data_IF_533170273701
#
_entry.id   IF_533170273701
#
_cell.length_a   1.000
_cell.length_b   1.000
_cell.length_c   1.000
_cell.angle_alpha   90.00
_cell.angle_beta   90.00
_cell.angle_gamma   90.00
#
_symmetry.space_group_name_H-M   'P 1'
#
loop_
_entity.id
_entity.type
_entity.pdbx_description
1 polymer ?
#
# COMPACT_ATOMS: atom_id res chain seq x y z
N UNK A 1 -27.23 19.15 6.11
CA UNK A 1 -25.99 20.04 5.62
C UNK A 1 -25.94 20.04 7.51
N UNK A 2 -24.86 19.21 7.73
CA UNK A 2 -24.07 18.53 9.21
C UNK A 2 -22.49 19.05 9.10
N UNK A 3 -22.30 20.43 8.47
CA UNK A 3 -20.97 20.97 7.61
C UNK A 3 -19.68 20.51 8.78
N UNK A 4 -19.80 20.29 10.25
CA UNK A 4 -19.09 19.71 11.10
C UNK A 4 -18.67 18.36 11.56
N UNK A 5 -19.59 17.39 10.97
CA UNK A 5 -19.20 16.09 10.73
C UNK A 5 -18.44 15.94 9.68
N UNK A 6 -18.76 16.39 8.45
CA UNK A 6 -17.78 16.14 7.00
C UNK A 6 -16.61 16.15 7.39
N UNK A 7 -16.30 17.60 7.74
CA UNK A 7 -15.58 18.36 8.13
C UNK A 7 -14.29 17.26 9.03
N UNK A 8 -14.57 17.09 10.08
CA UNK A 8 -13.94 15.98 11.11
C UNK A 8 -13.75 14.12 10.39
N UNK A 9 -14.45 14.17 10.06
CA UNK A 9 -15.05 12.70 9.16
C UNK A 9 -13.38 12.76 8.14
N UNK A 10 -13.80 13.65 7.54
CA UNK A 10 -12.63 13.67 6.20
C UNK A 10 -10.95 14.45 6.88
N UNK A 11 -10.79 14.91 7.92
CA UNK A 11 -9.54 14.82 8.31
C UNK A 11 -9.06 13.80 9.19
N UNK A 12 -10.43 12.48 9.80
CA UNK A 12 -9.98 11.42 10.12
C UNK A 12 -9.14 10.49 9.19
N UNK A 13 -10.59 10.21 8.31
CA UNK A 13 -10.09 9.19 7.03
C UNK A 13 -8.56 9.53 6.25
N UNK A 14 -8.37 11.15 6.06
CA UNK A 14 -7.12 11.56 5.78
C UNK A 14 -6.13 11.06 6.83
N UNK A 15 -6.17 11.07 7.57
CA UNK A 15 -5.09 11.03 8.73
C UNK A 15 -4.89 9.13 8.57
N UNK A 16 -5.87 8.31 8.75
CA UNK A 16 -5.51 7.06 8.69
C UNK A 16 -5.02 6.14 7.24
N UNK A 17 -5.17 7.39 6.18
CA UNK A 17 -4.68 7.21 4.88
C UNK A 17 -3.35 7.50 4.88
N UNK A 18 -2.89 8.49 4.92
CA UNK A 18 -1.38 8.88 5.20
C UNK A 18 -0.92 8.28 6.23
N UNK A 19 -1.22 7.78 7.51
CA UNK A 19 -0.61 6.63 7.99
C UNK A 19 -0.14 5.46 7.44
N UNK A 20 -1.38 5.01 6.93
CA UNK A 20 -0.86 3.75 6.48
C UNK A 20 -0.25 3.82 4.73
N UNK A 21 -0.39 5.28 4.46
CA UNK A 21 0.59 4.97 3.07
C UNK A 21 2.45 5.03 3.34
N UNK A 22 2.23 5.49 4.52
CA UNK A 22 3.93 6.27 5.18
C UNK A 22 4.46 4.72 5.28
N UNK A 23 3.83 3.46 5.89
CA UNK A 23 4.10 2.45 6.28
C UNK A 23 4.49 1.64 5.26
N UNK A 24 3.13 1.43 4.17
CA UNK A 24 3.33 0.39 3.19
C UNK A 24 3.29 0.22 1.65
N UNK A 25 2.97 1.95 1.51
CA UNK A 25 2.86 3.06 0.48
C UNK A 25 3.27 3.85 0.05
N UNK A 26 5.06 4.16 0.92
CA UNK A 26 5.57 5.41 0.74
C UNK A 26 6.05 6.28 -1.10
N UNK A 27 5.32 5.40 -1.86
CA UNK A 27 5.68 6.41 -3.35
C UNK A 27 4.78 6.81 -3.46
N UNK A 28 3.24 6.96 -2.76
CA UNK A 28 2.12 7.05 -2.66
C UNK A 28 1.96 8.66 -1.57
N UNK A 29 2.95 8.55 -1.08
CA UNK A 29 2.56 9.88 0.60
C UNK A 29 2.47 11.06 -0.01
N UNK A 30 3.20 11.24 -1.52
CA UNK A 30 3.07 12.65 -2.18
C UNK A 30 2.56 12.65 -3.28
N UNK A 31 1.23 11.64 -3.11
CA UNK A 31 0.05 11.79 -4.37
C UNK A 31 -0.69 13.08 -3.15
N UNK A 32 -0.99 13.99 -3.24
CA UNK A 32 -2.15 14.85 -2.71
C UNK A 32 -3.39 14.79 -3.41
N UNK A 33 -3.80 14.25 -4.50
CA UNK A 33 -4.41 14.25 -5.31
C UNK A 33 -4.95 13.13 -4.74
N UNK A 34 -4.71 12.41 -4.43
CA UNK A 34 -4.97 11.02 -4.39
C UNK A 34 -5.53 10.91 -2.85
N UNK A 35 -4.81 11.13 -2.53
CA UNK A 35 -5.10 11.23 -0.63
C UNK A 35 -6.07 12.19 -0.45
N UNK A 36 -6.16 13.17 -1.10
CA UNK A 36 -7.57 13.81 -0.69
C UNK A 36 -8.53 13.13 -1.83
N UNK A 37 -8.91 12.51 -2.85
CA UNK A 37 -9.68 12.23 -3.62
C UNK A 37 -10.50 11.17 -2.60
N UNK A 38 -9.57 10.30 -2.25
CA UNK A 38 -9.76 8.98 -1.37
C UNK A 38 -10.87 9.20 0.43
N UNK A 39 -9.83 10.31 0.52
CA UNK A 39 -10.05 10.50 1.88
C UNK A 39 -11.83 11.16 2.17
N UNK A 40 -12.24 12.31 1.24
CA UNK A 40 -13.03 12.46 0.89
C UNK A 40 -14.38 11.71 0.02
N UNK A 41 -13.91 10.42 -0.34
CA UNK A 41 -14.65 9.48 -0.71
C UNK A 41 -15.02 8.39 0.24
N UNK A 42 -14.52 8.37 1.14
CA UNK A 42 -14.40 7.47 2.25
C UNK A 42 -15.32 7.99 3.53
N UNK A 43 -15.29 9.84 2.99
CA UNK A 43 -15.83 10.06 4.01
C UNK A 43 -17.59 10.28 3.76
N UNK A 44 -17.61 10.58 2.81
CA UNK A 44 -19.32 10.49 1.92
C UNK A 44 -19.61 9.19 1.94
N UNK A 45 -18.58 7.95 1.97
CA UNK A 45 -19.03 6.37 2.33
C UNK A 45 -20.15 6.36 3.54
N UNK A 46 -18.54 6.78 4.43
CA UNK A 46 -19.30 7.11 6.28
C UNK A 46 -20.86 7.44 6.01
N UNK A 47 -20.96 8.71 5.43
CA UNK A 47 -22.17 10.19 5.90
C UNK A 47 -23.36 9.10 5.19
N UNK A 48 -22.90 8.85 3.80
CA UNK A 48 -24.04 7.47 3.29
C UNK A 48 -24.54 6.52 3.91
N UNK A 49 -24.03 5.67 4.96
CA UNK A 49 -24.59 4.42 5.70
C UNK A 49 -24.97 5.13 6.92
N UNK A 50 -24.42 5.96 7.28
CA UNK A 50 -25.37 6.69 8.68
C UNK A 50 -26.63 7.07 8.08
N UNK A 51 -26.58 7.97 6.83
CA UNK A 51 -27.89 8.41 6.48
C UNK A 51 -28.87 6.96 5.91
N UNK A 52 -28.64 5.59 5.38
CA UNK A 52 -29.15 4.61 5.84
C UNK A 52 -29.39 3.68 6.82
N UNK A 53 -28.74 4.28 8.05
CA UNK A 53 -28.98 3.70 9.14
C UNK A 53 -28.16 3.14 9.92
N UNK A 54 -27.20 2.98 9.53
CA UNK A 54 -25.92 2.15 9.87
C UNK A 54 -25.29 2.95 11.45
N UNK A 55 -24.89 1.90 12.19
CA UNK A 55 -24.41 2.82 13.06
C UNK A 55 -22.81 2.87 12.81
N UNK A 56 -22.24 3.67 13.88
CA UNK A 56 -20.88 4.41 13.45
C UNK A 56 -20.01 2.97 13.38
N UNK A 57 -20.17 1.89 13.62
CA UNK A 57 -19.24 1.44 13.30
C UNK A 57 -19.07 0.51 12.35
N UNK A 58 -20.18 0.19 11.85
CA UNK A 58 -21.13 -0.38 10.30
C UNK A 58 -20.52 0.36 9.16
N UNK A 59 -20.68 1.94 9.26
CA UNK A 59 -20.28 3.25 8.75
C UNK A 59 -19.21 3.50 8.24
N UNK A 60 -18.45 3.22 9.33
CA UNK A 60 -16.74 3.38 9.43
C UNK A 60 -16.31 2.13 8.55
N UNK A 61 -16.94 1.14 8.83
CA UNK A 61 -16.28 -0.35 8.25
C UNK A 61 -16.49 -0.02 6.38
N UNK A 62 -17.77 0.12 6.42
CA UNK A 62 -18.02 0.68 4.92
C UNK A 62 -16.94 1.93 3.94
N UNK A 63 -16.47 2.95 5.11
CA UNK A 63 -15.71 3.80 4.46
C UNK A 63 -14.35 3.37 4.57
N UNK A 64 -13.88 2.77 5.40
CA UNK A 64 -12.21 2.17 5.75
C UNK A 64 -12.05 1.39 4.16
N UNK A 65 -13.40 0.06 3.55
CA UNK A 65 -13.02 -0.46 2.35
C UNK A 65 -13.29 0.30 1.41
N UNK A 66 -13.98 1.40 1.16
CA UNK A 66 -13.17 2.39 -0.46
C UNK A 66 -11.77 3.02 0.66
N UNK A 67 -11.79 3.30 1.84
CA UNK A 67 -10.22 4.39 2.30
C UNK A 67 -9.13 3.08 1.78
N UNK A 68 -8.87 1.72 1.76
CA UNK A 68 -8.29 1.05 1.57
C UNK A 68 -8.43 0.48 -0.03
N UNK A 69 -8.93 0.33 -0.30
CA UNK A 69 -9.45 -0.15 -2.31
C UNK A 69 -8.38 -0.28 -2.67
N UNK A 70 -8.05 -1.29 -3.40
CA UNK A 70 -6.36 -1.71 -3.96
C UNK A 70 -5.00 -1.03 -3.57
N UNK A 71 -5.23 -0.85 -1.96
CA UNK A 71 -3.76 -0.59 -1.17
C UNK A 71 -3.75 -1.98 -0.91
N UNK A 72 -4.33 -2.96 -0.32
CA UNK A 72 -4.17 -4.19 0.57
C UNK A 72 -2.54 -4.82 0.08
N UNK A 73 -2.76 -4.98 -1.27
CA UNK A 73 -1.18 -5.48 -1.81
C UNK A 73 -0.36 -4.04 -2.10
N UNK A 74 0.96 -4.24 -1.29
CA UNK A 74 1.86 -3.60 -1.28
C UNK A 74 3.11 -4.18 -1.81
N UNK A 75 3.54 -3.16 -2.90
CA UNK A 75 4.51 -3.93 -4.04
C UNK A 75 6.04 -3.34 -2.64
N UNK A 76 5.73 -2.49 -2.12
CA UNK A 76 6.59 -2.04 -0.96
C UNK A 76 7.30 -2.83 -0.02
N UNK A 77 5.95 -3.27 0.73
CA UNK A 77 6.22 -4.43 1.65
C UNK A 77 6.41 -6.29 0.89
N UNK A 78 6.20 -6.02 -0.06
CA UNK A 78 6.80 -6.89 -0.94
C UNK A 78 7.86 -7.36 -0.91
N UNK A 79 8.91 -6.45 -1.58
CA UNK A 79 10.37 -6.09 -1.45
C UNK A 79 10.79 -6.07 -0.07
N UNK A 80 10.51 -5.48 0.50
CA UNK A 80 10.95 -6.04 2.28
C UNK A 80 11.03 -7.36 2.76
N UNK A 81 9.76 -7.80 2.41
CA UNK A 81 9.57 -9.10 2.44
C UNK A 81 10.61 -10.18 2.13
N UNK A 82 10.99 -10.17 0.83
CA UNK A 82 11.48 -10.76 0.14
C UNK A 82 13.51 -10.61 0.73
N UNK A 83 13.60 -8.86 0.72
CA UNK A 83 14.83 -8.67 1.16
C UNK A 83 15.37 -9.27 2.83
N UNK A 84 14.37 -9.33 3.54
CA UNK A 84 14.79 -9.76 4.81
C UNK A 84 15.14 -11.80 4.86
N UNK A 85 14.16 -12.33 3.91
CA UNK A 85 14.11 -13.88 3.78
C UNK A 85 15.23 -14.20 2.70
N UNK A 86 15.33 -13.51 1.68
CA UNK A 86 16.65 -14.02 0.84
C UNK A 86 17.87 -13.11 1.09
N UNK A 87 18.14 -11.52 1.24
CA UNK A 87 18.84 -11.14 1.51
C UNK A 87 19.48 -10.64 2.78
N UNK A 88 19.09 -10.85 4.06
CA UNK A 88 18.99 -10.58 4.90
C UNK A 88 20.96 -10.65 5.44
N UNK A 89 21.93 -11.12 4.79
CA UNK A 89 23.04 -11.09 5.07
C UNK A 89 23.71 -9.88 4.18
N UNK A 90 23.25 -9.28 3.34
CA UNK A 90 23.39 -8.35 1.92
C UNK A 90 23.02 -7.13 2.61
N UNK A 91 21.22 -6.72 3.17
CA UNK A 91 20.79 -5.77 3.18
C UNK A 91 20.00 -5.92 4.67
N UNK A 92 21.01 -5.17 5.74
CA UNK A 92 20.14 -5.18 6.95
C UNK A 92 18.60 -4.48 6.69
N UNK A 93 18.31 -5.08 7.88
CA UNK A 93 16.61 -5.33 8.42
C UNK A 93 16.32 -3.62 8.68
N UNK A 94 17.24 -2.97 8.69
CA UNK A 94 16.61 -1.23 9.69
C UNK A 94 16.81 -0.67 7.78
N UNK A 95 17.95 -0.70 7.10
CA UNK A 95 17.55 -0.63 5.55
C UNK A 95 16.58 -0.74 4.81
N UNK A 96 16.31 -1.87 5.04
CA UNK A 96 15.37 -2.56 4.01
C UNK A 96 14.05 -1.67 3.44
N UNK A 97 13.89 -0.90 4.26
CA UNK A 97 12.62 -0.25 3.82
C UNK A 97 12.98 0.84 2.45
N UNK A 98 14.28 1.88 2.87
CA UNK A 98 14.75 2.43 2.09
C UNK A 98 15.00 1.81 0.81
N UNK A 99 15.82 0.80 0.73
CA UNK A 99 16.58 -0.08 -0.20
C UNK A 99 15.33 -0.53 -1.18
N UNK A 100 13.92 -1.15 -0.57
CA UNK A 100 12.84 -1.70 -1.25
C UNK A 100 12.22 -0.25 -2.27
N UNK A 101 12.54 0.70 -2.12
CA UNK A 101 12.17 2.03 -2.76
C UNK A 101 13.01 2.28 -3.95
N UNK A 102 13.96 2.41 -3.40
CA UNK A 102 15.37 2.29 -4.65
C UNK A 102 14.99 1.31 -6.32
N UNK A 103 14.67 -0.48 -5.37
CA UNK A 103 14.33 -1.03 -6.06
C UNK A 103 12.81 -1.21 -6.83
N UNK A 104 11.80 -0.14 -6.27
CA UNK A 104 10.91 -0.06 -6.98
C UNK A 104 11.18 0.37 -8.80
N UNK A 105 11.89 1.27 -9.14
CA UNK A 105 11.99 1.48 -10.66
C UNK A 105 12.57 0.09 -11.75
N UNK A 106 13.21 -0.97 -10.80
CA UNK A 106 14.08 -1.75 -11.46
C UNK A 106 12.97 -3.19 -11.25
N UNK A 107 11.64 -3.35 -10.50
CA UNK A 107 11.20 -4.38 -9.83
C UNK A 107 9.74 -4.23 -11.06
N UNK A 108 9.84 -2.69 -11.48
CA UNK A 108 7.97 -2.40 -12.26
C UNK A 108 7.89 -3.13 -13.41
N UNK A 109 8.82 -3.79 -14.11
CA UNK A 109 8.61 -4.58 -15.28
C UNK A 109 8.51 -5.93 -14.94
N UNK A 110 8.60 -6.22 -13.21
CA UNK A 110 8.28 -7.46 -13.21
C UNK A 110 6.34 -7.37 -12.60
N UNK A 111 5.99 -6.44 -11.69
CA UNK A 111 4.95 -6.02 -11.45
C UNK A 111 4.06 -6.16 -12.30
N UNK A 112 4.11 -5.50 -13.20
CA UNK A 112 3.47 -5.09 -14.18
C UNK A 112 3.00 -6.46 -15.17
N UNK A 113 3.89 -7.56 -14.78
CA UNK A 113 2.79 -9.05 -15.54
C UNK A 113 1.95 -9.14 -14.41
N UNK A 114 1.37 -8.85 -13.53
CA UNK A 114 0.72 -9.36 -12.50
C UNK A 114 -0.74 -8.31 -12.39
N UNK A 115 -1.53 -9.34 -12.30
CA UNK A 115 -2.85 -8.19 -11.48
C UNK A 115 -2.71 -8.17 -10.00
N UNK A 116 -2.41 -6.78 -9.71
CA UNK A 116 -1.56 -7.15 -8.04
C UNK A 116 -3.18 -6.21 -7.21
N UNK A 117 -4.31 -7.11 -7.53
CA UNK A 117 -5.17 -7.08 -6.54
C UNK A 117 -4.67 -7.13 -5.50
N UNK A 118 -6.38 -6.63 -4.25
CA UNK A 118 -6.10 -6.64 -2.95
C UNK A 118 -5.67 -8.09 -1.83
N UNK A 119 -6.44 -9.07 -2.75
CA UNK A 119 -6.01 -10.28 -2.68
C UNK A 119 -5.20 -11.47 -2.81
N UNK A 120 -4.21 -10.30 -4.16
CA UNK A 120 -2.96 -11.15 -5.02
C UNK A 120 -2.02 -12.23 -3.97
N UNK A 121 -1.57 -11.78 -3.18
CA UNK A 121 -0.66 -12.66 -2.35
C UNK A 121 -1.32 -13.36 -1.58
N UNK A 122 -2.63 -14.15 -1.64
CA UNK A 122 -3.10 -14.99 -1.02
C UNK A 122 -3.25 -15.92 -2.62
N UNK A 123 -2.80 -15.81 -3.67
CA UNK A 123 -2.87 -16.43 -5.10
C UNK A 123 -1.50 -17.35 -5.21
N UNK A 124 -1.86 -18.06 -5.68
CA UNK A 124 -0.91 -18.99 -6.34
C UNK A 124 0.33 -18.31 -7.45
N UNK A 125 0.09 -17.26 -8.03
CA UNK A 125 0.28 -16.49 -8.82
C UNK A 125 1.42 -15.56 -7.72
N UNK A 126 1.29 -15.26 -6.82
CA UNK A 126 2.45 -14.64 -5.98
C UNK A 126 3.48 -15.61 -5.64
N UNK A 127 3.64 -16.67 -5.53
CA UNK A 127 5.09 -17.65 -5.29
C UNK A 127 5.91 -16.89 -6.93
N UNK A 128 4.82 -17.05 -8.15
CA UNK A 128 5.81 -16.83 -9.65
C UNK A 128 6.38 -15.06 -9.31
N UNK A 129 5.45 -14.36 -8.99
CA UNK A 129 5.92 -12.85 -8.53
C UNK A 129 6.84 -12.54 -7.86
N UNK A 130 7.23 -14.02 -6.48
CA UNK A 130 8.25 -13.57 -5.70
C UNK A 130 9.37 -13.63 -5.91
N UNK A 131 9.59 -15.48 -6.85
CA UNK A 131 10.29 -16.05 -7.44
C UNK A 131 11.21 -15.05 -8.60
N UNK A 132 10.70 -13.64 -9.07
CA UNK A 132 10.71 -13.59 -10.53
C UNK A 132 11.75 -11.85 -9.69
N UNK A 133 10.74 -11.49 -8.81
CA UNK A 133 11.54 -10.26 -8.04
C UNK A 133 12.62 -10.86 -6.82
N UNK A 134 12.89 -11.66 -6.88
CA UNK A 134 14.26 -12.32 -6.15
C UNK A 134 15.25 -12.00 -7.09
N UNK A 135 15.09 -12.83 -8.26
CA UNK A 135 15.83 -12.82 -9.48
C UNK A 135 16.55 -11.29 -9.59
N UNK A 136 15.31 -10.53 -10.15
CA UNK A 136 15.13 -9.01 -10.61
C UNK A 136 16.52 -8.24 -9.43
N UNK A 137 16.49 -8.61 -7.94
CA UNK A 137 17.16 -8.40 -6.69
C UNK A 137 18.45 -8.50 -6.77
N UNK A 138 18.40 -9.87 -7.07
CA UNK A 138 19.92 -10.44 -7.16
C UNK A 138 20.86 -9.85 -7.85
N UNK A 139 20.21 -9.42 -9.53
CA UNK A 139 20.84 -8.84 -10.84
C UNK A 139 21.15 -7.52 -10.20
N UNK A 140 20.45 -6.92 -9.54
CA UNK A 140 20.65 -5.86 -8.98
C UNK A 140 21.63 -5.30 -8.06
N UNK A 141 21.77 -6.05 -7.54
CA UNK A 141 22.58 -5.98 -6.61
C UNK A 141 24.28 -6.62 -6.55
N UNK A 142 24.11 -7.63 -7.97
CA UNK A 142 25.15 -7.65 -8.79
C UNK A 142 25.93 -6.62 -9.44
N UNK A 143 25.01 -6.28 -10.11
CA UNK A 143 25.26 -4.77 -10.87
C UNK A 143 25.75 -3.29 -10.22
N UNK A 144 25.61 -3.56 -8.87
CA UNK A 144 26.02 -2.08 -7.73
C UNK A 144 27.01 -2.82 -6.75
N UNK A 145 27.86 -4.15 -7.23
CA UNK A 145 28.57 -4.44 -6.35
C UNK A 145 28.22 -4.62 -4.71
N UNK A 146 26.75 -4.93 -4.39
CA UNK A 146 26.33 -4.97 -3.01
C UNK A 146 26.50 -6.97 -2.86
N UNK A 147 26.64 -7.62 -4.07
CA UNK A 147 27.08 -9.05 -3.64
C UNK A 147 28.24 -9.21 -3.17
#
# INVERSE_FOLDING_TARGET
MNSKNDAADISYFRLSLMEFLRESHPELTSNHDFITSRSEAAAESYEQAVRNGSNSVEAAEQANAVLFEGLHFSKHDTLIHILWNEFADVVPQSEAGEFALSLLPSCEPVFAKYPLWDDFAYTSEFDLLYTELTGTISIYLDEHELQ
#
